data_IF_834326543436
#
_entry.id   IF_834326543436
#
_cell.length_a   1.000
_cell.length_b   1.000
_cell.length_c   1.000
_cell.angle_alpha   90.00
_cell.angle_beta   90.00
_cell.angle_gamma   90.00
#
_symmetry.space_group_name_H-M   'P 1'
#
loop_
_entity.id
_entity.type
_entity.pdbx_description
1 polymer ?
#
# COMPACT_ATOMS: atom_id res chain seq x y z
N UNK A 1 15.01 0.36 5.77
CA UNK A 1 14.41 1.27 6.65
C UNK A 1 13.73 1.37 7.60
N UNK A 2 13.95 1.94 8.70
CA UNK A 2 13.41 1.76 10.16
C UNK A 2 11.24 2.24 9.60
N UNK A 3 10.61 0.98 9.70
CA UNK A 3 9.11 1.67 10.04
C UNK A 3 8.83 2.06 11.23
N UNK A 4 7.97 3.32 10.97
CA UNK A 4 7.51 3.52 12.22
C UNK A 4 6.11 3.08 13.44
N UNK A 5 6.03 3.06 14.42
CA UNK A 5 5.98 1.99 14.71
C UNK A 5 4.19 2.14 15.26
N UNK A 6 3.75 3.32 14.80
CA UNK A 6 2.24 3.35 14.46
C UNK A 6 1.50 2.89 13.12
N UNK A 7 2.62 2.41 12.17
CA UNK A 7 2.41 1.63 10.91
C UNK A 7 2.14 0.22 11.16
N UNK A 8 1.36 0.00 10.93
CA UNK A 8 0.78 -2.05 11.13
C UNK A 8 1.71 -2.64 10.20
N UNK A 9 2.86 -3.44 10.11
CA UNK A 9 3.30 -4.19 9.23
C UNK A 9 2.81 -5.54 9.01
N UNK A 10 1.99 -5.77 7.83
CA UNK A 10 2.05 -7.30 7.33
C UNK A 10 2.66 -8.29 7.01
N UNK A 11 3.60 -9.15 6.98
CA UNK A 11 4.59 -10.00 6.49
C UNK A 11 5.75 -9.46 7.88
N UNK A 12 6.61 -10.21 7.29
CA UNK A 12 8.22 -10.44 8.25
C UNK A 12 9.35 -9.28 7.59
N UNK A 13 9.49 -8.01 8.13
CA UNK A 13 11.02 -7.41 8.20
C UNK A 13 11.84 -8.17 8.57
N UNK A 14 11.97 -9.34 8.20
CA UNK A 14 13.51 -10.19 8.50
C UNK A 14 13.53 -11.34 7.01
N UNK A 15 12.28 -11.41 6.63
CA UNK A 15 12.41 -12.30 5.40
C UNK A 15 13.21 -11.49 4.59
N UNK A 16 14.27 -12.52 3.92
CA UNK A 16 15.42 -12.72 2.49
C UNK A 16 15.29 -13.77 1.91
N UNK A 17 15.32 -13.36 0.87
CA UNK A 17 14.94 -13.91 -0.59
C UNK A 17 14.98 -12.77 -1.66
N UNK A 18 16.53 -12.90 -2.61
CA UNK A 18 16.73 -12.64 -3.34
C UNK A 18 15.87 -12.58 -5.04
N UNK A 19 15.14 -13.72 -4.54
CA UNK A 19 14.59 -13.89 -6.26
C UNK A 19 13.01 -14.01 -5.89
N UNK A 20 12.03 -12.91 -5.01
CA UNK A 20 10.58 -13.11 -4.41
C UNK A 20 10.62 -12.11 -5.88
N UNK A 21 9.30 -12.30 -5.86
CA UNK A 21 8.70 -11.01 -6.88
C UNK A 21 8.90 -9.84 -6.61
N UNK A 22 8.31 -9.31 -8.16
CA UNK A 22 8.76 -7.66 -7.91
C UNK A 22 6.96 -7.22 -7.32
N UNK A 23 7.34 -5.99 -7.20
CA UNK A 23 5.98 -5.32 -6.57
C UNK A 23 4.79 -5.31 -7.57
N UNK A 24 5.04 -5.05 -8.86
CA UNK A 24 4.28 -5.25 -9.52
C UNK A 24 3.39 -6.65 -9.62
N UNK A 25 4.25 -7.70 -9.88
CA UNK A 25 3.38 -9.10 -9.85
C UNK A 25 2.97 -9.06 -8.76
N UNK A 26 2.92 -8.88 -7.35
CA UNK A 26 2.76 -8.85 -6.57
C UNK A 26 1.54 -8.02 -6.42
N UNK A 27 1.20 -6.62 -6.79
CA UNK A 27 0.72 -6.56 -7.17
C UNK A 27 -0.94 -6.98 -7.72
N UNK A 28 -0.76 -7.49 -9.20
CA UNK A 28 -1.52 -7.73 -9.68
C UNK A 28 -1.80 -9.34 -9.24
N UNK A 29 -1.56 -10.14 -8.51
CA UNK A 29 -1.70 -11.28 -7.86
C UNK A 29 -2.57 -10.61 -6.53
N UNK A 30 -2.49 -9.82 -6.13
CA UNK A 30 -3.64 -8.83 -5.04
C UNK A 30 -4.96 -8.89 -5.68
N UNK A 31 -4.60 -8.15 -6.70
CA UNK A 31 -6.04 -7.29 -7.28
C UNK A 31 -6.66 -8.55 -7.69
N UNK A 32 -5.81 -9.52 -8.52
CA UNK A 32 -6.75 -11.35 -8.84
C UNK A 32 -7.43 -11.89 -7.52
N UNK A 33 -6.67 -11.77 -6.32
CA UNK A 33 -7.37 -12.47 -5.48
C UNK A 33 -7.98 -11.92 -4.87
N UNK A 34 -8.26 -10.11 -4.45
CA UNK A 34 -9.27 -9.94 -3.84
C UNK A 34 -10.77 -9.90 -4.91
N UNK A 35 -10.58 -9.38 -6.17
CA UNK A 35 -11.78 -9.73 -6.94
C UNK A 35 -12.29 -11.10 -7.36
N UNK A 36 -11.28 -11.87 -6.65
CA UNK A 36 -11.89 -13.52 -6.83
C UNK A 36 -12.83 -13.95 -5.34
N UNK A 37 -12.06 -13.71 -4.31
CA UNK A 37 -12.56 -13.75 -2.91
C UNK A 37 -13.52 -12.71 -2.39
N UNK A 38 -13.85 -11.46 -2.67
CA UNK A 38 -14.58 -9.86 -2.61
C UNK A 38 -14.93 -9.62 -3.75
N UNK A 39 -15.95 -10.02 -4.53
CA UNK A 39 -16.49 -9.54 -6.00
C UNK A 39 -17.07 -8.15 -5.98
N UNK A 40 -17.64 -8.13 -4.37
CA UNK A 40 -18.16 -6.66 -4.31
C UNK A 40 -17.56 -5.48 -3.90
N UNK A 41 -16.27 -5.92 -3.38
CA UNK A 41 -15.41 -4.63 -2.83
C UNK A 41 -14.84 -3.58 -3.81
N UNK A 42 -15.58 -2.41 -3.77
CA UNK A 42 -15.16 -1.68 -4.37
C UNK A 42 -13.45 -0.96 -3.84
N UNK A 43 -12.51 -1.05 -4.51
CA UNK A 43 -10.85 -0.52 -4.29
C UNK A 43 -10.52 -0.23 -5.65
N UNK A 44 -9.76 0.84 -5.43
CA UNK A 44 -8.54 1.52 -6.33
C UNK A 44 -6.89 1.13 -5.86
N UNK A 45 -6.27 1.13 -7.55
CA UNK A 45 -5.17 0.90 -7.17
C UNK A 45 -4.28 1.98 -7.91
N UNK A 46 -3.38 2.51 -6.79
CA UNK A 46 -3.38 4.39 -7.29
C UNK A 46 -1.64 4.22 -7.80
N UNK A 47 -1.57 4.34 -8.90
CA UNK A 47 0.25 4.24 -9.64
C UNK A 47 0.63 5.44 -9.56
N UNK A 48 1.69 5.64 -8.71
CA UNK A 48 2.18 7.09 -8.58
C UNK A 48 3.95 6.83 -8.55
N UNK A 49 3.80 6.32 -9.41
CA UNK A 49 5.28 6.36 -10.07
C UNK A 49 5.57 7.00 -11.42
N UNK A 50 7.13 6.55 -12.12
CA UNK A 50 7.37 7.11 -13.13
C UNK A 50 8.16 8.15 -12.73
N UNK A 51 9.38 8.41 -13.94
CA UNK A 51 10.27 9.66 -13.62
C UNK A 51 9.82 10.64 -14.20
N UNK A 52 9.25 12.04 -13.53
CA UNK A 52 8.59 13.27 -13.69
C UNK A 52 9.69 14.20 -13.69
N UNK A 53 9.53 15.21 -14.51
CA UNK A 53 10.29 16.42 -14.66
C UNK A 53 9.76 16.99 -13.14
N UNK A 54 10.74 18.26 -13.14
CA UNK A 54 10.11 19.09 -11.70
C UNK A 54 8.65 19.73 -12.23
N UNK A 55 8.82 20.28 -13.59
CA UNK A 55 7.47 21.24 -13.42
C UNK A 55 6.38 19.86 -13.98
N UNK A 56 6.11 18.79 -14.14
CA UNK A 56 5.35 18.12 -14.44
C UNK A 56 5.04 17.93 -12.96
N UNK A 57 5.83 17.07 -12.20
CA UNK A 57 5.69 16.95 -10.18
C UNK A 57 4.49 18.28 -9.90
N UNK A 58 5.36 19.56 -10.36
CA UNK A 58 4.43 20.26 -9.74
C UNK A 58 3.14 20.84 -10.18
N UNK A 59 3.04 20.24 -11.63
CA UNK A 59 1.79 20.60 -12.11
C UNK A 59 0.72 19.53 -11.13
N UNK A 60 1.18 18.22 -11.51
CA UNK A 60 0.38 17.22 -10.80
C UNK A 60 0.28 17.79 -9.28
N UNK A 61 0.90 18.45 -8.58
CA UNK A 61 0.74 18.79 -7.00
C UNK A 61 -0.04 19.53 -6.91
N UNK A 62 -0.34 20.87 -8.34
CA UNK A 62 -1.36 21.60 -7.95
C UNK A 62 -2.50 21.10 -8.43
N UNK A 63 -2.68 20.05 -8.93
CA UNK A 63 -3.81 19.17 -9.33
C UNK A 63 -4.40 18.89 -8.05
N UNK A 64 -3.50 18.71 -7.00
CA UNK A 64 -4.33 17.74 -5.83
C UNK A 64 -3.52 16.43 -5.72
N UNK A 65 -2.88 16.00 -6.77
CA UNK A 65 -2.13 14.54 -6.54
C UNK A 65 -1.09 14.87 -5.25
N UNK A 66 -1.11 13.99 -4.51
CA UNK A 66 0.18 13.80 -3.03
C UNK A 66 1.42 12.52 -3.50
N UNK A 67 2.39 13.18 -3.59
CA UNK A 67 3.44 12.29 -3.26
C UNK A 67 3.60 11.32 -2.07
N UNK A 68 4.03 10.45 -2.47
CA UNK A 68 3.42 9.02 -1.43
C UNK A 68 2.34 8.18 -0.81
N UNK A 69 1.43 9.03 -2.14
CA UNK A 69 0.31 8.44 -1.58
C UNK A 69 0.68 6.51 -1.87
N UNK A 70 -0.70 5.99 -0.55
CA UNK A 70 -0.66 4.17 -0.55
C UNK A 70 -1.24 3.62 -1.86
N UNK A 71 -0.56 2.12 -2.18
CA UNK A 71 -0.84 2.16 -3.18
C UNK A 71 -2.44 1.31 -3.84
N UNK A 72 -2.55 1.02 -2.64
CA UNK A 72 -4.40 0.58 -2.70
C UNK A 72 -4.65 1.33 -1.76
N UNK A 73 -6.65 1.25 -2.17
CA UNK A 73 -7.37 2.14 -1.37
C UNK A 73 -8.46 1.58 -1.76
N UNK A 74 -8.96 0.39 -0.32
CA UNK A 74 -10.12 -0.07 -0.19
C UNK A 74 -11.32 0.77 0.51
N UNK A 75 -12.39 0.91 -0.06
CA UNK A 75 -13.95 1.68 0.05
C UNK A 75 -14.59 1.15 1.38
N UNK A 76 -14.40 1.47 2.45
CA UNK A 76 -15.55 1.33 3.48
C UNK A 76 -15.00 2.29 4.99
N UNK A 77 -15.71 1.76 6.07
CA UNK A 77 -16.17 2.82 7.02
C UNK A 77 -15.43 1.94 8.23
N UNK A 78 -13.95 2.16 8.96
CA UNK A 78 -12.93 3.12 8.16
C UNK A 78 -12.18 2.53 6.37
N UNK A 79 -11.89 2.89 5.82
CA UNK A 79 -10.96 3.16 4.43
C UNK A 79 -9.47 2.28 5.14
N UNK A 80 -9.75 0.82 4.24
CA UNK A 80 -8.18 0.83 4.30
C UNK A 80 -6.95 0.72 2.89
N UNK A 81 -5.86 1.93 3.40
CA UNK A 81 -5.01 1.95 2.67
C UNK A 81 -3.37 1.28 3.02
N UNK A 82 -3.43 0.72 1.65
CA UNK A 82 -2.40 -0.24 2.05
C UNK A 82 -1.36 0.28 1.22
N UNK A 83 0.13 -0.03 1.47
CA UNK A 83 1.48 0.20 0.95
C UNK A 83 1.91 -0.90 0.59
N UNK A 84 2.06 -1.63 -0.43
CA UNK A 84 2.73 -2.49 -1.23
C UNK A 84 4.29 -2.64 -1.12
N UNK A 85 5.05 -3.74 -0.66
CA UNK A 85 6.30 -3.86 -1.15
C UNK A 85 6.54 -5.22 -0.90
N UNK A 86 7.87 -5.54 -1.55
CA UNK A 86 8.21 -7.02 -1.69
C UNK A 86 8.12 -7.74 -0.69
N UNK A 87 8.16 -8.96 -0.58
CA UNK A 87 8.39 -10.11 0.58
C UNK A 87 9.28 -9.84 1.32
N UNK A 88 10.43 -9.67 0.36
CA UNK A 88 11.62 -9.05 1.00
C UNK A 88 12.17 -7.66 0.85
N UNK A 89 11.84 -6.65 2.15
CA UNK A 89 11.08 -5.60 2.02
C UNK A 89 12.70 -4.57 1.54
N UNK A 90 13.82 -5.30 1.95
CA UNK A 90 14.83 -5.27 1.30
C UNK A 90 15.41 -4.43 0.04
N UNK A 91 14.38 -5.48 -1.01
CA UNK A 91 14.40 -5.22 -2.35
C UNK A 91 13.63 -4.02 -3.00
N UNK A 92 12.41 -3.44 -1.90
CA UNK A 92 12.00 -2.31 -2.19
C UNK A 92 12.62 -0.93 -2.34
N UNK A 93 12.04 -0.07 -2.94
CA UNK A 93 12.31 1.33 -2.28
C UNK A 93 11.31 1.90 -1.48
N UNK A 94 12.04 2.41 -0.40
CA UNK A 94 10.93 3.22 0.69
C UNK A 94 11.30 4.88 -0.07
N UNK A 95 10.32 5.35 0.12
CA UNK A 95 10.48 6.83 0.20
C UNK A 95 9.91 7.50 1.45
N UNK A 96 10.43 8.86 1.56
CA UNK A 96 10.46 9.54 3.17
C UNK A 96 8.46 9.58 2.97
N UNK A 97 8.02 9.83 1.90
CA UNK A 97 6.68 10.70 1.97
C UNK A 97 5.76 9.30 2.51
N UNK A 98 5.88 8.03 2.17
CA UNK A 98 5.47 7.06 1.88
C UNK A 98 4.42 6.83 3.76
N UNK A 99 5.75 6.75 4.48
CA UNK A 99 5.18 6.94 5.67
C UNK A 99 4.60 8.14 5.57
N UNK A 100 4.42 8.96 5.79
CA UNK A 100 4.29 10.26 6.48
C UNK A 100 2.93 10.36 5.53
N UNK A 101 2.42 9.92 4.38
CA UNK A 101 1.05 10.03 4.23
C UNK A 101 -0.12 8.73 4.75
N UNK A 102 1.20 7.63 5.01
CA UNK A 102 0.26 6.58 5.96
C UNK A 102 0.11 7.53 7.44
N UNK A 103 0.72 8.14 8.12
CA UNK A 103 0.44 8.74 9.52
C UNK A 103 -0.45 9.53 9.25
N UNK A 104 -0.56 10.53 8.36
CA UNK A 104 -1.43 11.50 8.22
C UNK A 104 -3.13 10.85 7.43
N UNK A 105 -2.63 9.77 6.97
CA UNK A 105 -4.38 9.42 6.85
C UNK A 105 -4.61 8.38 8.24
N UNK A 106 -4.50 8.03 8.72
CA UNK A 106 -4.68 7.61 9.83
C UNK A 106 -5.12 8.57 10.74
N UNK A 107 -4.72 9.70 10.71
CA UNK A 107 -4.81 11.25 11.22
C UNK A 107 -6.12 11.18 11.18
N UNK A 108 -6.93 11.04 10.36
CA UNK A 108 -8.18 10.99 9.46
C UNK A 108 -8.64 10.50 9.63
N UNK A 109 -8.46 9.04 10.15
CA UNK A 109 -9.41 7.84 10.99
C UNK A 109 -9.68 6.87 9.94
N UNK A 110 -8.47 7.04 8.85
CA UNK A 110 -8.16 5.68 8.02
C UNK A 110 -7.41 4.56 8.51
N UNK A 111 -7.90 3.18 8.39
CA UNK A 111 -7.03 2.05 8.26
C UNK A 111 -5.94 2.13 7.80
N UNK A 112 -4.93 1.99 8.04
CA UNK A 112 -3.34 2.10 7.20
C UNK A 112 -2.26 0.88 7.68
N UNK A 113 -1.19 0.26 7.02
CA UNK A 113 -0.55 -0.69 6.46
C UNK A 113 0.01 -0.64 5.58
N UNK A 114 1.37 -1.56 6.20
CA UNK A 114 2.50 -1.88 4.84
C UNK A 114 2.17 -3.70 4.75
N UNK A 115 2.12 -4.04 3.66
CA UNK A 115 2.24 -5.26 3.24
C UNK A 115 3.33 -5.82 2.56
N UNK A 116 3.51 -6.91 3.27
CA UNK A 116 5.26 -7.40 2.38
C UNK A 116 4.69 -8.66 1.43
N UNK A 117 4.47 -8.50 0.22
CA UNK A 117 3.84 -9.54 -0.61
C UNK A 117 2.34 -9.52 -0.44
N UNK A 118 2.27 -10.32 -1.69
CA UNK A 118 0.70 -10.19 -1.71
C UNK A 118 -0.45 -10.63 -0.37
N UNK A 119 0.60 -11.88 -0.10
CA UNK A 119 -0.09 -12.91 1.36
C UNK A 119 -0.43 -12.05 2.29
N UNK A 120 0.54 -11.47 3.07
CA UNK A 120 0.51 -10.81 3.68
C UNK A 120 -0.72 -9.40 3.41
N UNK A 121 -0.55 -8.98 1.89
CA UNK A 121 -1.74 -7.65 1.63
C UNK A 121 -3.00 -8.50 1.80
N UNK A 122 -3.36 -9.68 1.46
CA UNK A 122 -4.60 -10.45 1.82
C UNK A 122 -5.15 -10.54 2.88
N UNK A 123 -4.22 -10.87 3.91
CA UNK A 123 -4.05 -11.33 5.32
C UNK A 123 -4.66 -9.61 5.97
N UNK A 124 -4.26 -8.38 5.58
CA UNK A 124 -4.44 -7.10 5.64
C UNK A 124 -5.91 -6.81 5.26
N UNK A 125 -6.65 -7.41 4.19
CA UNK A 125 -7.91 -7.10 3.60
C UNK A 125 -8.86 -7.89 4.83
N UNK A 126 -8.38 -9.01 4.69
CA UNK A 126 -9.04 -10.09 5.56
C UNK A 126 -9.57 -9.21 6.70
N UNK A 127 -8.26 -8.88 7.33
CA UNK A 127 -8.57 -7.96 8.82
C UNK A 127 -9.36 -6.75 8.96
N UNK A 128 -9.39 -6.09 8.14
CA UNK A 128 -9.93 -5.14 7.80
C UNK A 128 -11.68 -5.32 7.24
N UNK A 129 -11.93 -6.58 6.67
CA UNK A 129 -12.89 -6.64 6.40
C UNK A 129 -13.87 -7.12 7.53
N UNK A 130 -13.26 -7.62 8.71
CA UNK A 130 -13.65 -8.40 9.71
C UNK A 130 -13.93 -7.56 11.28
N UNK A 131 -13.32 -5.87 10.83
CA UNK A 131 -13.84 -5.06 11.87
C UNK A 131 -14.41 -4.05 11.26
N UNK A 132 -14.61 -4.06 9.86
CA UNK A 132 -15.34 -2.83 9.07
C UNK A 132 -16.95 -3.47 9.22
N UNK A 133 -17.54 -1.93 9.99
CA UNK A 133 -18.98 -2.40 10.23
C UNK A 133 -19.69 -1.33 8.87
#
# INVERSE_FOLDING_TARGET
MKMHPLIKVYGSLTYRDPKTAKEDAEAMTLVNQVKKRFPHLLFMHIKNEGKKTKAQADFDKAMGMLAGASDFVFLGTPPLLLEMKRKDNTLSTWQPNQQMFLLKAQEQGCKVCVALGWEAAMEAVEDWMRIKK
#
